data_IF_086461795596
#
_entry.id   IF_086461795596
#
_cell.length_a   1.000
_cell.length_b   1.000
_cell.length_c   1.000
_cell.angle_alpha   90.00
_cell.angle_beta   90.00
_cell.angle_gamma   90.00
#
_symmetry.space_group_name_H-M   'P 1'
#
loop_
_entity.id
_entity.type
_entity.pdbx_description
1 polymer ?
#
# COMPACT_ATOMS: atom_id res chain seq x y z
N UNK A 1 -17.19 6.01 0.34
CA UNK A 1 -16.22 5.65 0.72
C UNK A 1 -15.18 5.50 -0.91
N UNK A 2 -14.15 5.30 -0.51
CA UNK A 2 -13.51 5.47 -1.99
C UNK A 2 -12.13 4.13 -2.16
N UNK A 3 -11.64 3.67 -3.12
CA UNK A 3 -10.52 2.19 -2.77
C UNK A 3 -9.85 2.95 -3.91
N UNK A 4 -8.52 2.96 -3.36
CA UNK A 4 -7.28 2.48 -4.48
C UNK A 4 -6.59 1.74 -4.49
N UNK A 5 -6.24 0.77 -5.48
CA UNK A 5 -5.64 -0.39 -5.87
C UNK A 5 -3.96 0.60 -6.59
N UNK A 6 -3.05 0.00 -5.88
CA UNK A 6 -1.68 0.46 -6.59
C UNK A 6 -0.89 -0.91 -6.48
N UNK A 7 -0.30 -1.12 -7.73
CA UNK A 7 0.52 -1.94 -7.67
C UNK A 7 1.92 -1.81 -7.53
N UNK A 8 2.69 -2.25 -6.30
CA UNK A 8 4.04 -2.15 -6.27
C UNK A 8 4.78 -3.57 -7.12
N UNK A 9 5.98 -3.30 -7.78
CA UNK A 9 6.74 -3.98 -8.16
C UNK A 9 8.38 -3.90 -8.43
N UNK A 10 9.15 -4.61 -8.74
CA UNK A 10 10.69 -4.46 -8.78
C UNK A 10 11.06 -4.38 -7.24
N UNK A 11 12.34 -4.74 -7.76
CA UNK A 11 13.41 -3.85 -6.86
C UNK A 11 13.37 -5.38 -5.61
N UNK A 12 13.21 -5.65 -4.33
CA UNK A 12 13.39 -6.46 -3.49
C UNK A 12 12.68 -7.37 -3.27
N UNK A 13 11.22 -6.85 -3.93
CA UNK A 13 9.78 -7.13 -3.56
C UNK A 13 9.71 -8.89 -3.76
N UNK A 14 10.37 -9.30 -4.86
CA UNK A 14 10.64 -10.41 -5.44
C UNK A 14 10.88 -11.61 -4.32
N UNK A 15 12.08 -11.12 -3.35
CA UNK A 15 12.64 -12.02 -2.41
C UNK A 15 11.14 -12.08 -1.43
N UNK A 16 10.76 -10.92 -1.19
CA UNK A 16 9.34 -11.03 0.00
C UNK A 16 8.26 -11.29 -0.40
N UNK A 17 8.34 -11.96 -1.44
CA UNK A 17 6.95 -12.68 -2.02
C UNK A 17 7.07 -14.41 -0.99
N UNK A 18 8.04 -14.59 -0.68
CA UNK A 18 8.47 -15.95 0.16
C UNK A 18 7.58 -16.21 1.29
N UNK A 19 7.89 -14.36 1.54
CA UNK A 19 7.30 -14.58 3.37
C UNK A 19 6.35 -12.87 3.09
N UNK A 20 5.01 -13.05 2.47
CA UNK A 20 4.12 -11.91 2.51
C UNK A 20 3.67 -11.23 3.50
N UNK A 21 3.82 -12.52 4.86
CA UNK A 21 3.17 -12.03 5.91
C UNK A 21 4.09 -11.21 6.54
N UNK A 22 5.57 -10.48 6.37
CA UNK A 22 6.08 -10.21 6.89
C UNK A 22 6.30 -8.59 6.38
N UNK A 23 5.38 -8.61 5.08
CA UNK A 23 5.24 -7.13 4.51
C UNK A 23 4.22 -6.36 4.89
N UNK A 24 4.03 -4.77 5.18
CA UNK A 24 3.19 -4.23 5.66
C UNK A 24 2.98 -2.96 4.45
N UNK A 25 1.89 -2.58 4.51
CA UNK A 25 1.18 -1.51 3.48
C UNK A 25 1.91 -0.33 4.52
N UNK A 26 1.69 0.98 4.40
CA UNK A 26 2.23 1.88 5.08
C UNK A 26 1.32 2.98 5.02
N UNK A 27 -0.05 2.85 4.52
CA UNK A 27 -0.78 4.80 3.90
C UNK A 27 -0.88 5.34 4.75
N UNK A 28 -0.61 6.71 4.34
CA UNK A 28 -1.32 8.27 4.87
C UNK A 28 -1.87 8.44 4.51
N UNK A 29 -2.41 9.74 4.73
CA UNK A 29 -3.77 10.54 4.47
C UNK A 29 -4.02 11.57 4.96
N UNK A 30 -3.51 12.75 4.33
CA UNK A 30 -4.21 13.89 4.56
C UNK A 30 -5.75 14.17 4.52
N UNK A 31 -7.05 15.07 5.16
CA UNK A 31 -7.88 15.41 4.93
C UNK A 31 -8.63 14.21 4.93
N UNK A 32 -8.69 13.21 5.41
CA UNK A 32 -9.99 11.87 5.60
C UNK A 32 -9.03 10.99 6.48
N UNK A 33 -10.26 9.97 6.31
CA UNK A 33 -9.92 8.66 7.11
C UNK A 33 -9.33 7.23 6.20
N UNK A 34 -8.10 6.37 6.87
CA UNK A 34 -7.75 4.98 6.16
C UNK A 34 -8.89 4.10 6.43
N UNK A 35 -10.09 3.57 6.41
CA UNK A 35 -11.20 2.84 6.70
C UNK A 35 -10.06 1.48 6.87
N UNK A 36 -9.57 1.21 5.37
CA UNK A 36 -8.84 -0.60 5.74
C UNK A 36 -8.11 -0.45 4.75
N UNK A 37 -6.87 -1.16 4.93
CA UNK A 37 -6.01 -1.01 4.33
C UNK A 37 -4.74 -2.83 4.18
N UNK A 38 -5.16 -3.03 2.84
CA UNK A 38 -4.23 -4.69 3.04
C UNK A 38 -3.53 -4.80 1.69
N UNK A 39 -2.70 -5.74 1.43
CA UNK A 39 -1.61 -6.38 0.27
C UNK A 39 -2.03 -7.63 0.47
N UNK A 40 -1.83 -7.67 -1.38
CA UNK A 40 -1.85 -9.26 -1.56
C UNK A 40 -0.98 -9.89 -2.47
N UNK A 41 0.43 -10.65 -2.10
CA UNK A 41 0.95 -10.96 -3.46
C UNK A 41 0.24 -11.02 -4.87
N UNK A 42 1.65 -10.50 -5.75
CA UNK A 42 1.32 -10.60 -6.71
C UNK A 42 2.34 -10.99 -7.90
N UNK A 43 2.81 -12.28 -7.68
CA UNK A 43 3.77 -12.81 -8.32
C UNK A 43 3.77 -12.63 -10.01
N UNK A 44 2.79 -12.10 -10.86
CA UNK A 44 2.65 -11.66 -12.32
C UNK A 44 3.83 -10.72 -12.57
N UNK A 45 3.67 -9.63 -11.29
CA UNK A 45 4.72 -8.44 -11.21
C UNK A 45 5.91 -8.58 -10.57
N UNK A 46 5.83 -9.65 -9.89
CA UNK A 46 7.04 -10.19 -8.93
C UNK A 46 7.16 -8.79 -7.84
N UNK A 47 5.76 -8.39 -7.03
CA UNK A 47 5.55 -7.58 -6.43
C UNK A 47 4.28 -7.53 -5.41
N UNK A 48 3.79 -6.64 -5.24
CA UNK A 48 2.10 -6.71 -4.00
C UNK A 48 1.08 -5.77 -4.70
N UNK A 49 0.00 -5.90 -3.98
CA UNK A 49 -1.09 -5.12 -5.00
C UNK A 49 -1.45 -4.59 -3.19
N UNK A 50 -1.61 -3.39 -3.41
CA UNK A 50 -2.25 -2.68 -2.16
C UNK A 50 -3.68 -2.07 -2.32
N UNK A 51 -4.92 -2.81 -1.61
CA UNK A 51 -6.11 -2.23 -1.72
C UNK A 51 -5.92 -1.14 0.00
N UNK A 52 -6.56 0.18 -0.33
CA UNK A 52 -6.87 0.76 0.73
C UNK A 52 -8.15 1.95 0.44
N UNK A 53 -8.90 1.35 1.25
CA UNK A 53 -10.21 2.19 1.49
C UNK A 53 -10.52 3.19 2.12
N UNK A 54 -10.42 4.54 1.75
CA UNK A 54 -10.29 6.08 2.30
C UNK A 54 -12.06 6.30 2.40
N UNK A 55 -11.72 6.92 3.65
CA UNK A 55 -13.54 7.86 3.69
C UNK A 55 -13.06 9.39 3.98
N UNK A 56 -13.45 10.07 2.77
CA UNK A 56 -13.43 11.82 2.68
C UNK A 56 -14.89 12.48 2.87
N UNK A 57 -14.85 13.44 3.65
CA UNK A 57 -15.72 14.53 3.40
C UNK A 57 -16.58 14.81 2.03
N UNK A 58 -17.57 15.40 1.62
CA UNK A 58 -17.64 15.66 0.78
C UNK A 58 -17.06 17.22 0.40
N UNK A 59 -16.47 17.29 -1.21
CA UNK A 59 -16.27 18.59 -1.51
C UNK A 59 -14.32 18.62 -0.49
N UNK A 60 -14.04 17.65 0.12
CA UNK A 60 -12.47 17.55 0.40
C UNK A 60 -11.98 16.74 -0.65
N UNK A 61 -10.40 17.20 -0.84
CA UNK A 61 -9.32 16.45 -1.56
C UNK A 61 -8.64 15.75 -0.63
N UNK A 62 -8.77 14.53 -1.22
CA UNK A 62 -7.56 13.20 -0.56
C UNK A 62 -6.30 13.28 -0.93
N UNK A 63 -5.75 13.63 0.11
CA UNK A 63 -3.72 13.32 -0.39
C UNK A 63 -3.63 12.43 -0.11
N UNK A 64 -3.29 11.27 -0.43
CA UNK A 64 -2.84 10.04 -0.07
C UNK A 64 -1.36 9.38 -0.41
N UNK A 65 -0.47 8.58 0.60
CA UNK A 65 0.46 8.49 0.32
C UNK A 65 0.61 6.93 0.91
N UNK A 66 1.60 5.95 0.10
CA UNK A 66 1.75 4.58 0.99
C UNK A 66 2.71 4.09 0.07
N UNK A 67 3.49 3.37 0.95
CA UNK A 67 4.67 2.53 0.51
C UNK A 67 4.49 1.09 1.80
N UNK A 68 5.42 0.05 1.13
CA UNK A 68 5.57 -0.88 1.74
C UNK A 68 7.14 -1.26 2.43
N UNK A 69 6.75 -1.84 3.83
CA UNK A 69 8.16 -1.85 4.91
C UNK A 69 7.90 -3.56 4.98
N UNK A 70 9.23 -3.66 5.70
CA UNK A 70 9.33 -5.32 6.71
C UNK A 70 10.25 -4.61 7.76
N UNK A 71 9.37 -4.62 8.79
CA UNK A 71 9.93 -4.14 9.88
C UNK A 71 10.02 -2.59 9.74
N UNK A 72 11.38 -2.48 10.13
CA UNK A 72 12.05 -1.60 10.15
C UNK A 72 12.75 -1.02 8.74
N UNK A 73 12.52 -2.22 7.47
CA UNK A 73 13.24 -1.34 6.65
C UNK A 73 12.21 -1.25 5.82
N UNK A 74 12.03 -0.09 4.58
CA UNK A 74 11.05 0.55 3.64
C UNK A 74 11.55 -0.26 2.70
N UNK A 75 10.56 -0.88 1.97
CA UNK A 75 10.98 -1.65 0.34
C UNK A 75 10.55 -1.02 -0.61
N UNK A 76 9.99 0.09 -0.42
CA UNK A 76 9.25 0.94 -1.92
C UNK A 76 9.63 2.02 -1.77
N UNK A 77 9.36 3.21 -2.84
CA UNK A 77 9.47 4.46 -2.94
C UNK A 77 8.00 4.50 -2.29
N UNK A 78 7.82 5.71 -1.68
CA UNK A 78 6.63 6.08 -1.49
C UNK A 78 5.78 6.36 -2.95
N UNK A 79 4.27 6.48 -2.70
CA UNK A 79 3.70 6.46 -3.87
C UNK A 79 2.14 7.51 -3.51
#
# INVERSE_FOLDING_TARGET
ARRFIVDFAGGDLDYHLKQPEKVEIVPSIAYGRIDRAFIVPNPKTSGFRAFIDIVVEPGQLAEMRAFLRSGDKTLTETW
#
